data_IF_069542702438
#
_entry.id   IF_069542702438
#
_cell.length_a   1.000
_cell.length_b   1.000
_cell.length_c   1.000
_cell.angle_alpha   90.00
_cell.angle_beta   90.00
_cell.angle_gamma   90.00
#
_symmetry.space_group_name_H-M   'P 1'
#
loop_
_entity.id
_entity.type
_entity.pdbx_description
1 polymer ?
#
# COMPACT_ATOMS: atom_id res chain seq x y z
N UNK A 1 -0.28 -3.88 -28.06
CA UNK A 1 -0.23 -4.45 -26.23
C UNK A 1 -0.97 -3.48 -26.11
N UNK A 2 -2.71 -3.22 -25.57
CA UNK A 2 -3.01 -2.31 -24.49
C UNK A 2 -2.09 -2.42 -23.25
N UNK A 3 -1.84 -1.90 -22.94
CA UNK A 3 -1.38 -1.76 -21.37
C UNK A 3 -2.31 -1.12 -20.02
N UNK A 4 -3.16 -2.45 -20.13
CA UNK A 4 -4.46 -2.53 -19.12
C UNK A 4 -3.50 -1.83 -17.55
N UNK A 5 -3.70 -0.91 -17.34
CA UNK A 5 -2.79 -0.30 -16.30
C UNK A 5 -4.13 0.56 -15.80
N UNK A 6 -3.76 0.76 -14.20
CA UNK A 6 -4.44 1.30 -13.34
C UNK A 6 -3.53 2.30 -12.56
N UNK A 7 -3.32 3.63 -11.82
CA UNK A 7 -2.50 3.88 -10.90
C UNK A 7 -3.77 4.04 -9.99
N UNK A 8 -3.05 3.72 -9.06
CA UNK A 8 -3.78 3.78 -7.38
C UNK A 8 -2.93 4.48 -6.44
N UNK A 9 -3.56 5.68 -5.69
CA UNK A 9 -2.99 6.73 -4.22
C UNK A 9 -4.00 6.96 -3.44
N UNK A 10 -3.34 7.42 -2.13
CA UNK A 10 -4.53 7.67 -1.04
C UNK A 10 -4.41 9.34 -1.33
N UNK A 11 -6.04 9.44 -1.55
CA UNK A 11 -6.36 10.60 -1.45
C UNK A 11 -7.07 10.84 0.00
N UNK A 12 -5.43 11.52 0.68
CA UNK A 12 -6.22 12.49 2.18
C UNK A 12 -6.78 13.56 2.11
N UNK A 13 -8.08 12.79 2.89
CA UNK A 13 -8.93 14.45 3.37
C UNK A 13 -8.75 14.91 4.57
N UNK A 14 -8.52 16.26 5.45
CA UNK A 14 -8.84 16.47 6.49
C UNK A 14 -9.42 15.53 7.43
N UNK A 15 -8.94 14.87 8.74
CA UNK A 15 -9.38 14.40 9.78
C UNK A 15 -10.27 13.13 9.45
N UNK A 16 -10.15 12.29 8.03
CA UNK A 16 -10.68 11.14 7.55
C UNK A 16 -9.64 9.92 7.49
N UNK A 17 -10.58 8.81 7.13
CA UNK A 17 -9.69 7.70 5.95
C UNK A 17 -8.90 8.44 5.06
N UNK A 18 -7.90 7.89 4.40
CA UNK A 18 -8.00 8.45 2.50
C UNK A 18 -8.70 7.53 1.93
N UNK A 19 -9.23 8.51 0.90
CA UNK A 19 -9.47 7.00 -0.25
C UNK A 19 -8.53 6.62 -1.04
N UNK A 20 -8.76 5.48 -1.24
CA UNK A 20 -8.36 4.40 -2.28
C UNK A 20 -9.05 4.98 -3.79
N UNK A 21 -8.10 5.36 -4.60
CA UNK A 21 -8.62 6.39 -5.63
C UNK A 21 -7.61 5.77 -6.68
N UNK A 22 -8.26 4.90 -7.66
CA UNK A 22 -8.08 4.57 -9.39
C UNK A 22 -8.34 5.66 -10.10
N UNK A 23 -6.92 5.24 -11.37
CA UNK A 23 -7.29 5.94 -12.33
C UNK A 23 -7.24 4.84 -13.53
N UNK A 24 -7.81 4.86 -14.77
CA UNK A 24 -8.27 3.79 -15.84
C UNK A 24 -7.05 4.42 -16.70
N UNK A 25 -5.79 4.21 -17.20
CA UNK A 25 -5.00 4.37 -18.01
C UNK A 25 -5.71 4.33 -19.76
N UNK A 26 -6.53 3.70 -19.93
CA UNK A 26 -6.81 2.94 -20.93
C UNK A 26 -8.14 4.11 -21.09
N UNK A 27 -8.96 4.21 -20.38
CA UNK A 27 -10.09 5.10 -20.15
C UNK A 27 -10.33 6.31 -19.58
N UNK A 28 -9.07 6.71 -18.80
CA UNK A 28 -9.05 8.06 -18.56
C UNK A 28 -10.34 8.25 -17.39
N UNK A 29 -10.50 7.52 -16.44
CA UNK A 29 -11.83 7.60 -15.61
C UNK A 29 -11.18 7.34 -14.24
N UNK A 30 -11.86 8.43 -13.27
CA UNK A 30 -11.51 8.00 -11.52
C UNK A 30 -12.57 7.09 -11.22
N UNK A 31 -11.82 6.04 -10.51
CA UNK A 31 -12.92 5.24 -9.55
C UNK A 31 -12.84 5.31 -8.00
N UNK A 32 -13.06 4.70 -7.22
CA UNK A 32 -12.62 4.44 -5.77
C UNK A 32 -12.92 2.77 -5.37
N UNK A 33 -11.60 2.84 -5.06
CA UNK A 33 -11.58 1.47 -4.45
C UNK A 33 -12.05 1.23 -3.19
N UNK A 34 -12.38 0.29 -2.91
CA UNK A 34 -13.20 -0.04 -1.38
C UNK A 34 -11.56 -0.64 -0.40
N UNK A 35 -12.41 -0.09 0.87
CA UNK A 35 -11.66 -0.64 1.61
C UNK A 35 -11.60 -1.77 2.47
N UNK A 36 -10.37 -2.44 3.39
CA UNK A 36 -10.44 -3.56 3.83
C UNK A 36 -11.11 -3.26 5.22
N UNK A 37 -11.57 -4.11 5.38
CA UNK A 37 -12.34 -3.79 7.19
C UNK A 37 -10.95 -3.83 8.14
N UNK A 38 -10.13 -2.89 8.36
CA UNK A 38 -9.51 -1.96 9.11
C UNK A 38 -9.67 -2.42 10.64
N UNK A 39 -8.67 -2.83 11.69
CA UNK A 39 -9.28 -2.90 12.95
C UNK A 39 -9.18 -1.20 13.59
N UNK A 40 -9.84 -1.31 14.68
CA UNK A 40 -10.31 -0.24 15.35
C UNK A 40 -8.81 0.79 15.89
N UNK A 41 -8.93 1.92 16.20
CA UNK A 41 -7.40 2.98 16.28
C UNK A 41 -7.12 3.76 15.36
N UNK A 42 -6.19 4.74 15.87
CA UNK A 42 -5.22 5.10 14.68
C UNK A 42 -4.54 4.75 13.99
N UNK A 43 -4.46 4.60 13.02
CA UNK A 43 -3.64 3.88 11.67
C UNK A 43 -3.24 5.26 10.61
N UNK A 44 -2.23 4.66 10.10
CA UNK A 44 -1.45 5.10 8.90
C UNK A 44 -1.47 4.00 8.01
N UNK A 45 -2.38 4.47 6.56
CA UNK A 45 -2.46 3.79 5.45
C UNK A 45 -1.03 4.00 4.54
N UNK A 46 -0.98 3.10 4.14
CA UNK A 46 0.07 2.96 2.65
C UNK A 46 -0.27 2.22 1.87
N UNK A 47 0.17 2.49 0.51
CA UNK A 47 -0.31 1.34 -0.68
C UNK A 47 0.83 1.11 -1.27
N UNK A 48 0.80 -0.83 -1.89
CA UNK A 48 2.54 -1.80 -2.43
C UNK A 48 1.81 -2.52 -3.29
N UNK A 49 2.48 -3.13 -3.96
CA UNK A 49 2.01 -4.22 -4.65
C UNK A 49 3.00 -5.52 -4.48
N UNK A 50 2.09 -6.40 -4.03
CA UNK A 50 2.60 -7.67 -3.64
C UNK A 50 2.45 -8.88 -4.77
N UNK A 51 3.50 -9.24 -5.71
CA UNK A 51 3.03 -9.50 -6.47
C UNK A 51 3.00 -8.73 -7.67
N UNK A 52 1.51 -9.37 -8.07
CA UNK A 52 1.35 -8.76 -9.14
C UNK A 52 -0.48 -7.85 -8.46
N UNK A 53 -0.63 -7.96 -7.33
CA UNK A 53 -2.17 -7.60 -6.60
C UNK A 53 -1.78 -6.30 -5.88
N UNK A 54 -2.38 -5.38 -5.72
CA UNK A 54 -2.62 -4.15 -4.96
C UNK A 54 -2.44 -4.11 -3.26
N UNK A 55 -2.03 -3.92 -2.47
CA UNK A 55 -1.50 -3.99 -1.41
C UNK A 55 -2.26 -2.82 -0.88
N UNK A 56 -2.73 -2.96 0.90
CA UNK A 56 -2.82 -1.86 1.87
C UNK A 56 -2.02 -2.26 2.95
N UNK A 57 -1.07 -1.18 3.39
CA UNK A 57 -0.41 -1.58 4.33
C UNK A 57 -0.83 -0.71 5.55
N UNK A 58 -1.46 -1.30 6.81
CA UNK A 58 -2.40 -0.50 7.78
C UNK A 58 -1.75 -0.52 9.03
N UNK A 59 -0.89 0.27 9.45
CA UNK A 59 -0.05 0.49 10.50
C UNK A 59 -0.40 1.04 12.03
N UNK A 60 -0.34 0.16 12.93
CA UNK A 60 -1.21 1.04 14.14
C UNK A 60 0.15 1.24 15.31
N UNK A 61 0.34 2.01 15.90
CA UNK A 61 1.22 2.56 16.52
C UNK A 61 1.12 1.70 17.75
N UNK A 62 -0.15 2.30 18.43
CA UNK A 62 -0.30 1.32 19.53
C UNK A 62 -0.17 -0.07 20.23
N UNK A 63 -0.48 -1.15 18.86
CA UNK A 63 -0.50 -1.92 19.09
C UNK A 63 1.18 -2.48 18.32
N UNK A 64 2.10 -1.81 17.96
CA UNK A 64 3.40 -2.30 17.31
C UNK A 64 3.34 -2.79 15.83
N UNK A 65 2.17 -2.76 15.06
CA UNK A 65 1.65 -3.82 13.73
C UNK A 65 1.44 -3.04 12.87
N UNK A 66 1.17 -4.00 12.01
CA UNK A 66 1.37 -3.50 10.15
C UNK A 66 0.71 -4.56 10.09
N UNK A 67 -1.00 -4.30 9.64
CA UNK A 67 -1.72 -5.34 8.68
C UNK A 67 -1.29 -5.26 7.29
N UNK A 68 -1.30 -6.78 5.91
CA UNK A 68 -1.06 -6.17 5.26
C UNK A 68 -2.33 -7.08 4.30
N UNK A 69 -3.16 -6.00 3.87
CA UNK A 69 -4.19 -6.34 2.75
C UNK A 69 -4.36 -6.60 1.73
N UNK A 70 -4.59 -7.76 1.20
CA UNK A 70 -4.21 -7.76 -0.78
C UNK A 70 -5.34 -8.11 -1.12
N UNK A 71 -5.82 -6.92 -2.44
CA UNK A 71 -7.04 -6.60 -2.72
C UNK A 71 -7.13 -8.42 -3.71
N UNK A 72 -8.26 -8.59 -3.93
CA UNK A 72 -8.61 -9.94 -4.71
C UNK A 72 -9.17 -9.59 -6.17
N UNK A 73 -9.22 -10.45 -6.66
CA UNK A 73 -9.95 -9.92 -8.18
C UNK A 73 -10.89 -9.09 -8.18
N UNK A 74 -12.02 -9.57 -6.98
CA UNK A 74 -13.29 -9.08 -7.22
C UNK A 74 -13.58 -7.78 -6.19
N UNK A 75 -12.46 -7.06 -5.83
CA UNK A 75 -12.68 -5.75 -4.91
C UNK A 75 -13.09 -6.05 -3.72
N UNK A 76 -12.60 -7.09 -3.55
CA UNK A 76 -12.18 -7.72 -1.57
C UNK A 76 -10.85 -7.93 -1.67
N UNK A 77 -10.65 -7.35 0.24
CA UNK A 77 -9.50 -7.87 0.70
C UNK A 77 -9.19 -8.79 1.45
N UNK A 78 -8.27 -9.66 1.68
CA UNK A 78 -7.68 -10.69 2.85
C UNK A 78 -6.57 -10.04 3.01
N UNK A 79 -6.79 -10.00 4.27
CA UNK A 79 -5.76 -10.06 5.08
C UNK A 79 -4.96 -11.46 4.88
N UNK A 80 -3.58 -10.45 4.46
CA UNK A 80 -2.72 -11.93 4.31
C UNK A 80 -1.64 -12.16 5.41
N UNK A 81 -1.05 -11.18 6.17
CA UNK A 81 -0.43 -11.26 6.87
C UNK A 81 0.08 -9.93 8.36
N UNK A 82 0.46 -10.42 9.04
CA UNK A 82 1.00 -9.00 10.34
C UNK A 82 2.36 -9.32 9.92
N UNK A 83 2.93 -7.50 10.52
CA UNK A 83 4.32 -7.64 10.67
C UNK A 83 4.01 -6.82 12.15
N UNK A 84 4.97 -7.62 13.30
CA UNK A 84 5.07 -7.23 14.73
C UNK A 84 6.40 -6.46 14.84
N UNK A 85 6.40 -5.52 15.12
CA UNK A 85 7.59 -4.41 15.70
C UNK A 85 8.04 -4.61 16.85
N UNK A 86 9.27 -4.64 17.17
CA UNK A 86 9.70 -4.82 18.70
C UNK A 86 9.41 -3.10 19.24
N UNK A 87 8.68 -3.14 20.40
CA UNK A 87 8.62 -2.41 21.06
C UNK A 87 9.87 -1.56 22.27
N UNK A 88 10.64 -1.22 21.87
CA UNK A 88 11.38 -0.20 21.93
C UNK A 88 11.82 0.84 21.62
N UNK A 89 10.99 1.09 20.53
CA UNK A 89 10.58 2.59 19.68
C UNK A 89 9.34 2.95 19.97
N UNK A 90 9.08 4.10 20.63
CA UNK A 90 7.68 4.39 21.00
C UNK A 90 6.85 5.19 19.52
N UNK A 91 5.78 5.50 19.67
CA UNK A 91 5.01 5.58 18.70
C UNK A 91 5.45 5.53 16.95
N UNK A 92 4.61 6.32 16.08
CA UNK A 92 4.70 6.50 14.73
C UNK A 92 6.24 6.22 14.08
N UNK A 93 7.28 6.44 15.07
CA UNK A 93 8.94 6.17 14.40
C UNK A 93 9.43 5.04 13.76
N UNK A 94 8.95 3.95 14.45
CA UNK A 94 8.52 2.82 14.06
C UNK A 94 8.36 2.15 12.87
N UNK A 95 7.54 2.50 11.75
CA UNK A 95 6.41 2.71 10.71
C UNK A 95 7.60 3.16 9.25
N UNK A 96 8.37 4.51 9.74
CA UNK A 96 8.86 5.37 8.96
C UNK A 96 10.59 4.38 8.26
N UNK A 97 10.20 2.99 8.78
CA UNK A 97 11.06 1.73 8.14
C UNK A 97 10.43 1.27 7.25
N UNK A 98 11.10 1.99 5.56
CA UNK A 98 10.81 1.24 4.38
C UNK A 98 10.65 -0.30 4.14
N UNK A 99 9.35 -0.12 3.68
CA UNK A 99 9.22 -1.86 3.01
C UNK A 99 9.89 -1.67 1.68
N UNK A 100 10.59 -2.71 1.46
CA UNK A 100 11.16 -3.25 0.40
C UNK A 100 10.61 -4.46 0.21
N UNK A 101 10.06 -4.94 -1.55
CA UNK A 101 9.29 -6.35 -1.61
C UNK A 101 10.27 -6.35 -2.84
N UNK A 102 11.15 -7.47 -2.97
CA UNK A 102 11.71 -8.30 -3.77
C UNK A 102 10.18 -8.82 -4.88
N UNK A 103 10.75 -8.64 -6.16
CA UNK A 103 10.21 -9.37 -7.43
C UNK A 103 9.54 -10.93 -6.95
N UNK A 104 10.36 -11.47 -5.71
CA UNK A 104 10.37 -12.67 -5.62
C UNK A 104 9.05 -12.83 -4.65
N UNK A 105 8.60 -11.96 -4.37
CA UNK A 105 7.59 -11.77 -2.66
C UNK A 105 8.40 -11.84 -1.45
N UNK A 106 10.11 -12.24 -1.20
CA UNK A 106 10.54 -12.11 -0.49
C UNK A 106 10.37 -10.17 0.09
N UNK A 107 10.46 -10.44 1.90
CA UNK A 107 10.49 -8.81 2.23
C UNK A 107 11.80 -8.77 2.72
N UNK A 108 12.60 -7.60 2.46
CA UNK A 108 13.95 -6.79 2.83
C UNK A 108 13.38 -5.76 3.87
N UNK A 109 14.11 -5.52 4.98
CA UNK A 109 14.26 -4.38 5.64
C UNK A 109 15.41 -3.59 4.86
N UNK A 110 14.96 -2.26 4.10
CA UNK A 110 16.07 -1.38 4.02
C UNK A 110 15.47 0.03 4.17
N UNK A 111 16.20 1.04 4.69
CA UNK A 111 16.37 1.97 4.93
C UNK A 111 16.36 3.18 3.33
N UNK A 112 15.10 4.42 3.86
CA UNK A 112 15.52 5.00 2.41
C UNK A 112 14.62 4.41 1.18
N UNK A 113 13.79 4.76 0.63
CA UNK A 113 13.30 5.57 -0.75
C UNK A 113 12.22 5.47 -1.02
N UNK A 114 11.91 6.82 -1.86
CA UNK A 114 10.43 7.76 -2.29
C UNK A 114 10.27 6.75 -3.88
N UNK A 115 9.24 6.02 -3.64
CA UNK A 115 9.29 5.57 -5.38
C UNK A 115 8.63 6.46 -5.98
N UNK A 116 9.51 7.49 -7.12
CA UNK A 116 8.61 7.90 -8.34
C UNK A 116 9.23 7.16 -8.96
N UNK A 117 8.25 6.22 -9.82
CA UNK A 117 8.26 5.20 -10.70
C UNK A 117 8.35 6.50 -12.18
N UNK A 118 9.53 6.37 -12.84
CA UNK A 118 9.64 6.96 -14.24
C UNK A 118 10.19 5.53 -14.60
N UNK A 119 9.00 5.48 -16.20
CA UNK A 119 9.06 4.45 -17.18
C UNK A 119 10.53 4.95 -17.94
N UNK A 120 11.34 3.95 -17.77
CA UNK A 120 12.16 4.74 -18.95
C UNK A 120 11.53 3.70 -20.39
N UNK A 121 11.54 5.06 -21.23
CA UNK A 121 10.91 4.75 -22.51
C UNK A 121 12.23 4.22 -23.43
N UNK A 122 12.29 3.29 -23.24
CA UNK A 122 13.28 2.38 -24.27
C UNK A 122 13.20 2.78 -25.94
N UNK A 123 13.77 3.92 -26.52
CA UNK A 123 13.61 4.04 -28.32
C UNK A 123 14.63 3.08 -28.43
N UNK A 124 14.38 1.90 -29.18
CA UNK A 124 14.67 1.50 -30.37
C UNK A 124 13.97 -0.19 -31.27
#
# INVERSE_FOLDING_TARGET
>A
MEEDGCIHWLDYLPNNLPNIVSFDLLKETYSQVTHPRYDEGEKRLDLGVLGDRLCVLSSYAEKALTDIWVMDGDDSWTNSLFIMYPQDHDGWARFWQTYCMSNDGKYYYSLDIVFVYMIPITLH
#
